data_IF_751762452237
#
_entry.id   IF_751762452237
#
_cell.length_a   1.000
_cell.length_b   1.000
_cell.length_c   1.000
_cell.angle_alpha   90.00
_cell.angle_beta   90.00
_cell.angle_gamma   90.00
#
_symmetry.space_group_name_H-M   'P 1'
#
loop_
_entity.id
_entity.type
_entity.pdbx_description
1 polymer ?
#
# COMPACT_ATOMS: atom_id res chain seq x y z
N UNK A 1 -28.59 27.53 -10.38
CA UNK A 1 -27.97 26.52 -9.92
C UNK A 1 -26.84 26.73 -9.17
N UNK A 2 -27.14 26.76 -7.67
CA UNK A 2 -25.57 26.68 -6.87
C UNK A 2 -24.08 25.57 -7.25
N UNK A 3 -23.56 26.18 -8.22
CA UNK A 3 -22.23 24.67 -8.09
C UNK A 3 -21.84 24.57 -6.15
N UNK A 4 -22.07 23.64 -5.71
CA UNK A 4 -21.29 23.51 -4.21
C UNK A 4 -19.71 22.89 -4.52
N UNK A 5 -19.34 24.07 -4.19
CA UNK A 5 -17.76 23.72 -4.67
C UNK A 5 -17.42 23.33 -3.10
N UNK A 6 -17.84 22.10 -2.76
CA UNK A 6 -17.26 21.49 -1.36
C UNK A 6 -16.23 20.73 -1.64
N UNK A 7 -15.43 20.91 -1.15
CA UNK A 7 -13.64 20.27 -1.49
C UNK A 7 -13.96 18.47 -1.27
N UNK A 8 -15.14 17.93 -0.86
CA UNK A 8 -15.08 16.23 -0.96
C UNK A 8 -15.04 15.98 -2.61
N UNK A 9 -15.15 16.04 -3.51
CA UNK A 9 -15.25 15.98 -4.65
C UNK A 9 -13.97 15.17 -5.55
N UNK A 10 -12.68 15.01 -4.63
CA UNK A 10 -11.83 14.61 -5.17
C UNK A 10 -10.62 14.03 -4.20
N UNK A 11 -9.62 13.27 -4.24
CA UNK A 11 -9.01 12.25 -3.16
C UNK A 11 -8.32 13.00 -2.01
N UNK A 12 -8.67 12.58 -1.23
CA UNK A 12 -8.32 13.52 0.39
C UNK A 12 -7.07 13.46 0.49
N UNK A 13 -6.99 14.30 0.52
CA UNK A 13 -5.39 15.42 0.70
C UNK A 13 -4.31 15.14 1.94
N UNK A 14 -3.38 14.92 1.95
CA UNK A 14 -2.51 14.87 3.25
C UNK A 14 -3.00 16.04 4.50
N UNK A 15 -3.05 17.20 3.56
CA UNK A 15 -3.48 18.80 4.57
C UNK A 15 -5.39 18.26 5.02
N UNK A 16 -5.47 17.73 4.14
CA UNK A 16 -7.50 17.42 4.69
C UNK A 16 -7.49 16.49 5.83
N UNK A 17 -6.57 15.13 5.38
CA UNK A 17 -6.58 14.12 6.54
C UNK A 17 -5.76 14.94 8.15
N UNK A 18 -4.76 15.85 8.33
CA UNK A 18 -4.69 16.69 9.47
C UNK A 18 -5.40 17.22 9.61
N UNK A 19 -6.00 18.42 8.66
CA UNK A 19 -7.49 18.70 9.59
C UNK A 19 -8.61 18.06 9.88
N UNK A 20 -9.23 16.78 9.42
CA UNK A 20 -9.81 15.75 10.05
C UNK A 20 -9.07 14.99 11.13
N UNK A 21 -8.15 15.11 11.30
CA UNK A 21 -7.37 14.15 12.54
C UNK A 21 -7.73 15.27 13.39
N UNK A 22 -7.60 16.64 13.35
CA UNK A 22 -7.56 17.75 14.13
C UNK A 22 -8.76 18.27 15.13
N UNK A 23 -9.91 17.54 13.78
CA UNK A 23 -11.61 17.84 13.86
C UNK A 23 -12.14 17.01 14.87
N UNK A 24 -11.00 15.85 14.94
CA UNK A 24 -11.95 14.56 15.62
C UNK A 24 -11.52 14.49 16.97
N UNK A 25 -9.85 15.05 16.96
CA UNK A 25 -9.13 14.91 18.12
C UNK A 25 -9.92 16.22 18.83
N UNK A 26 -10.15 17.68 18.72
CA UNK A 26 -10.82 18.60 19.43
C UNK A 26 -12.55 18.04 20.10
N UNK A 27 -12.94 17.38 18.76
CA UNK A 27 -14.51 16.63 19.30
C UNK A 27 -14.59 15.69 20.60
N UNK A 28 -13.57 14.82 19.99
CA UNK A 28 -13.43 13.94 21.32
C UNK A 28 -12.92 14.24 22.33
N UNK A 29 -12.15 15.16 23.31
CA UNK A 29 -11.65 15.77 24.20
C UNK A 29 -12.93 16.65 25.03
N UNK A 30 -14.18 17.04 24.45
CA UNK A 30 -15.33 17.83 24.15
C UNK A 30 -16.19 16.82 24.84
N UNK A 31 -15.95 15.53 24.93
CA UNK A 31 -17.25 14.67 24.74
C UNK A 31 -16.99 14.27 26.34
N UNK A 32 -17.76 13.37 27.28
CA UNK A 32 -17.62 12.79 28.07
C UNK A 32 -17.07 11.02 28.06
N UNK A 33 -16.51 11.02 27.39
CA UNK A 33 -15.78 9.72 27.52
C UNK A 33 -16.73 8.21 27.33
N UNK A 34 -18.64 8.77 26.51
CA UNK A 34 -19.10 8.35 25.52
C UNK A 34 -18.73 7.17 24.73
N UNK A 35 -19.24 6.34 24.48
CA UNK A 35 -18.88 4.95 23.04
C UNK A 35 -18.31 6.18 21.63
N UNK A 36 -19.28 7.31 21.66
CA UNK A 36 -18.53 8.22 20.72
C UNK A 36 -17.17 8.54 20.39
N UNK A 37 -16.94 9.27 21.74
CA UNK A 37 -15.75 9.89 21.63
C UNK A 37 -14.28 8.75 22.23
N UNK A 38 -14.34 7.58 22.43
CA UNK A 38 -13.75 6.72 21.85
C UNK A 38 -13.26 6.22 20.50
N UNK A 39 -14.98 6.26 19.88
CA UNK A 39 -15.06 6.24 18.73
C UNK A 39 -13.79 7.37 17.99
N UNK A 40 -13.91 8.24 17.94
CA UNK A 40 -13.17 9.57 17.75
C UNK A 40 -11.91 9.47 17.88
N UNK A 41 -11.59 9.33 19.12
CA UNK A 41 -9.85 9.12 19.29
C UNK A 41 -9.15 7.82 18.83
N UNK A 42 -10.24 6.69 18.66
CA UNK A 42 -9.39 6.03 17.83
C UNK A 42 -9.30 5.88 16.19
N UNK A 43 -10.08 6.92 15.54
CA UNK A 43 -10.15 7.51 14.23
C UNK A 43 -9.09 7.79 14.20
N UNK A 44 -8.81 9.14 15.18
CA UNK A 44 -7.69 9.91 15.39
C UNK A 44 -6.61 9.16 14.87
N UNK A 45 -6.09 8.06 15.79
CA UNK A 45 -5.04 7.23 15.69
C UNK A 45 -4.94 6.29 14.37
N UNK A 46 -6.20 6.06 13.89
CA UNK A 46 -5.95 5.22 12.11
C UNK A 46 -5.63 6.43 11.37
N UNK A 47 -6.31 7.61 11.46
CA UNK A 47 -5.58 8.79 10.45
C UNK A 47 -4.58 9.38 10.58
N UNK A 48 -3.31 9.25 11.89
CA UNK A 48 -2.36 9.32 12.36
C UNK A 48 -1.28 8.61 11.68
N UNK A 49 -1.40 6.82 11.79
CA UNK A 49 -1.09 5.77 11.19
C UNK A 49 -1.51 6.24 9.18
N UNK A 50 -1.95 6.93 8.86
CA UNK A 50 -2.30 7.17 7.53
C UNK A 50 -1.53 8.20 6.82
N UNK A 51 -1.33 9.89 7.65
CA UNK A 51 -0.92 10.65 7.25
C UNK A 51 1.30 10.15 7.51
N UNK A 52 1.52 9.60 8.77
CA UNK A 52 2.91 8.99 8.33
C UNK A 52 3.38 8.32 7.70
N UNK A 53 2.38 7.31 7.47
CA UNK A 53 2.69 6.17 6.21
C UNK A 53 3.15 7.80 4.36
N UNK A 54 1.77 8.50 4.46
CA UNK A 54 1.74 9.34 3.07
C UNK A 54 2.65 10.26 3.28
N UNK A 55 3.15 10.52 4.12
CA UNK A 55 4.36 11.53 4.83
C UNK A 55 5.83 10.80 4.14
N UNK A 56 5.93 9.54 4.69
CA UNK A 56 7.27 8.74 4.35
C UNK A 56 7.30 8.66 2.76
N UNK A 57 6.41 8.19 2.17
CA UNK A 57 5.82 7.83 0.83
C UNK A 57 6.27 9.03 -0.23
N UNK A 58 5.56 9.99 0.15
CA UNK A 58 6.52 11.51 -0.32
C UNK A 58 7.67 12.04 -0.33
N UNK A 59 8.12 11.91 0.75
CA UNK A 59 9.58 12.22 1.08
C UNK A 59 10.63 11.13 0.54
N UNK A 60 9.92 10.46 0.86
CA UNK A 60 10.96 8.97 -0.25
C UNK A 60 10.34 9.29 -1.54
N UNK A 61 9.47 9.85 -2.24
CA UNK A 61 9.44 9.94 -3.99
C UNK A 61 10.13 11.44 -4.57
N UNK A 62 9.90 12.36 -3.86
CA UNK A 62 10.79 13.40 -3.70
C UNK A 62 12.40 13.64 -3.44
N UNK A 63 12.42 12.39 -2.89
CA UNK A 63 13.82 12.17 -2.31
C UNK A 63 14.64 11.22 -3.90
N UNK A 64 13.91 10.17 -4.24
CA UNK A 64 13.94 9.45 -5.41
C UNK A 64 13.88 9.73 -6.70
N UNK A 65 13.45 11.07 -7.07
CA UNK A 65 13.52 11.87 -8.09
C UNK A 65 14.66 12.60 -8.24
N UNK A 66 15.15 13.49 -7.05
CA UNK A 66 16.28 14.16 -7.12
C UNK A 66 17.41 13.36 -7.41
N UNK A 67 17.26 12.22 -6.63
CA UNK A 67 18.77 11.36 -6.57
C UNK A 67 19.05 10.70 -7.59
N UNK A 68 17.77 9.95 -8.58
CA UNK A 68 17.90 9.27 -9.64
C UNK A 68 17.13 10.36 -10.84
N UNK A 69 16.59 10.78 -11.07
CA UNK A 69 16.41 11.92 -12.19
C UNK A 69 15.18 10.80 -12.43
N UNK A 70 14.69 11.47 -14.05
CA UNK A 70 13.27 10.15 -14.53
C UNK A 70 13.83 8.84 -15.00
N UNK A 71 14.14 7.66 -14.21
CA UNK A 71 13.53 7.07 -14.66
C UNK A 71 12.56 6.05 -14.72
N UNK A 72 12.79 5.10 -15.36
CA UNK A 72 11.33 3.83 -15.64
C UNK A 72 11.38 3.03 -14.62
N UNK A 73 10.20 2.20 -14.13
CA UNK A 73 9.97 1.79 -13.17
C UNK A 73 11.31 -0.11 -12.70
N UNK A 74 11.52 -0.46 -14.21
CA UNK A 74 12.39 -1.48 -14.65
C UNK A 74 13.55 -1.45 -13.43
N UNK A 75 14.11 -0.25 -13.03
CA UNK A 75 15.49 -0.65 -12.30
C UNK A 75 15.16 -0.78 -10.99
N UNK A 76 13.80 0.15 -10.33
CA UNK A 76 13.52 -0.06 -8.66
C UNK A 76 13.14 -1.54 -8.70
N UNK A 77 12.17 -2.53 -9.62
CA UNK A 77 11.76 -3.54 -10.02
C UNK A 77 13.22 -4.71 -10.03
N UNK A 78 14.10 -4.64 -10.33
CA UNK A 78 15.55 -5.26 -10.42
C UNK A 78 15.74 -5.61 -9.49
N UNK A 79 16.26 -3.84 -8.44
CA UNK A 79 16.13 -3.95 -7.17
C UNK A 79 15.43 -4.48 -5.88
N UNK A 80 14.01 -4.40 -6.35
CA UNK A 80 13.37 -5.45 -5.49
C UNK A 80 13.70 -6.67 -5.35
N UNK A 81 13.73 -7.38 -6.20
CA UNK A 81 14.20 -8.60 -6.83
C UNK A 81 15.45 -8.78 -5.47
N UNK A 82 16.30 -8.08 -5.60
CA UNK A 82 17.75 -8.32 -4.10
C UNK A 82 17.51 -7.98 -2.96
N UNK A 83 16.43 -7.41 -2.82
CA UNK A 83 16.24 -7.24 -1.17
C UNK A 83 14.96 -8.16 -0.65
N UNK A 84 14.32 -8.87 -1.59
CA UNK A 84 13.36 -9.66 -1.39
C UNK A 84 14.66 -10.97 -0.79
N UNK A 85 15.98 -11.27 -1.37
CA UNK A 85 17.00 -12.19 -1.09
C UNK A 85 17.49 -11.97 0.48
N UNK A 86 17.71 -10.52 0.44
CA UNK A 86 18.30 -9.74 1.78
C UNK A 86 16.78 -10.14 3.08
N UNK A 87 15.93 -9.76 2.86
CA UNK A 87 15.06 -9.87 3.74
C UNK A 87 14.61 -11.65 3.84
N UNK A 88 14.59 -12.58 3.34
CA UNK A 88 14.40 -13.63 3.08
C UNK A 88 15.31 -14.20 4.03
N UNK A 89 16.76 -13.72 3.68
CA UNK A 89 18.04 -14.39 4.69
C UNK A 89 17.77 -13.42 6.09
N UNK A 90 17.16 -12.72 6.05
CA UNK A 90 17.24 -12.13 7.38
C UNK A 90 15.78 -11.24 7.94
N UNK A 91 14.58 -12.25 8.17
CA UNK A 91 13.38 -11.63 8.46
C UNK A 91 13.52 -11.47 9.50
N UNK A 92 14.37 -11.25 10.37
CA UNK A 92 13.79 -10.00 11.85
C UNK A 92 14.56 -8.48 11.50
N UNK A 93 15.07 -8.67 10.53
CA UNK A 93 15.29 -7.34 10.39
C UNK A 93 14.33 -6.30 9.14
N UNK A 94 13.91 -4.89 10.31
CA UNK A 94 13.22 -4.69 9.58
C UNK A 94 13.35 -3.57 8.29
N UNK A 95 15.13 -3.34 8.19
CA UNK A 95 15.41 -2.49 7.09
C UNK A 95 15.06 -2.90 6.26
N UNK A 96 15.43 -4.01 6.02
CA UNK A 96 14.68 -5.01 4.28
C UNK A 96 13.38 -4.97 3.98
N UNK A 97 12.84 -4.75 4.92
CA UNK A 97 11.03 -4.73 4.66
C UNK A 97 10.82 -3.69 3.93
N UNK A 98 11.51 -2.37 4.98
CA UNK A 98 11.45 -1.30 4.35
C UNK A 98 12.03 -0.74 2.91
N UNK A 99 13.19 -1.63 2.84
CA UNK A 99 13.34 -1.43 0.93
C UNK A 99 12.57 -2.48 0.06
N UNK A 100 12.62 -3.48 0.40
CA UNK A 100 10.79 -3.95 -0.13
C UNK A 100 9.79 -2.60 -0.44
N UNK A 101 9.75 -2.17 0.36
CA UNK A 101 8.31 -1.25 0.84
C UNK A 101 8.82 0.37 -0.29
N UNK A 102 9.51 0.52 -0.07
CA UNK A 102 10.42 1.69 -1.14
C UNK A 102 10.33 1.34 -2.63
N UNK A 103 10.95 0.07 -3.04
CA UNK A 103 11.51 0.11 -4.14
C UNK A 103 9.78 -0.40 -4.90
N UNK A 104 8.92 -0.97 -4.38
CA UNK A 104 7.54 -0.78 -4.60
C UNK A 104 6.83 -0.04 -5.36
N UNK A 105 7.05 0.99 -3.84
CA UNK A 105 6.37 2.62 -3.82
C UNK A 105 7.05 3.15 -5.28
N UNK A 106 8.14 2.96 -5.34
CA UNK A 106 9.11 3.93 -6.52
C UNK A 106 8.80 3.12 -7.97
N UNK A 107 8.86 1.68 -8.38
CA UNK A 107 8.08 1.74 -8.92
C UNK A 107 6.96 1.45 -9.39
N UNK A 108 5.89 1.38 -8.69
CA UNK A 108 4.44 1.51 -8.88
C UNK A 108 4.42 3.28 -9.09
N UNK A 109 4.81 4.53 -8.83
CA UNK A 109 4.63 5.96 -9.14
C UNK A 109 5.90 5.89 -10.38
N UNK A 110 6.46 5.15 -10.79
CA UNK A 110 7.46 5.51 -11.67
C UNK A 110 6.59 4.69 -12.68
N UNK A 111 5.42 3.66 -12.81
CA UNK A 111 4.64 3.37 -13.63
C UNK A 111 3.36 3.54 -13.95
N UNK A 112 3.31 5.15 -13.03
CA UNK A 112 1.69 5.71 -13.42
C UNK A 112 0.97 5.26 -12.60
N UNK A 113 0.70 4.02 -11.66
CA UNK A 113 0.01 3.00 -10.73
C UNK A 113 -0.41 3.55 -9.87
N UNK A 114 -1.62 4.40 -9.21
CA UNK A 114 -2.19 5.12 -8.46
C UNK A 114 -2.65 3.58 -7.64
N UNK A 115 -2.45 4.18 -6.25
CA UNK A 115 -3.35 3.66 -5.21
C UNK A 115 -4.87 3.15 -5.50
N UNK A 116 -5.48 3.48 -6.44
CA UNK A 116 -6.78 3.05 -6.43
C UNK A 116 -6.82 1.73 -7.69
N UNK A 117 -6.08 1.90 -8.34
CA UNK A 117 -5.34 0.88 -9.51
C UNK A 117 -5.09 -0.31 -8.72
N UNK A 118 -4.26 -0.30 -8.15
CA UNK A 118 -3.37 -1.40 -7.53
C UNK A 118 -4.36 -1.78 -6.55
N UNK A 119 -4.87 -1.30 -5.34
CA UNK A 119 -6.12 -1.68 -4.89
C UNK A 119 -7.21 -2.50 -5.44
N UNK A 120 -7.76 -2.27 -6.36
CA UNK A 120 -8.65 -2.94 -6.94
C UNK A 120 -7.98 -4.28 -7.58
N UNK A 121 -7.00 -4.21 -8.59
CA UNK A 121 -6.09 -5.00 -9.33
C UNK A 121 -5.38 -6.05 -7.71
N UNK A 122 -5.57 -5.92 -6.31
CA UNK A 122 -5.77 -6.86 -5.17
C UNK A 122 -6.48 -7.71 -5.29
N UNK A 123 -7.54 -6.83 -4.98
CA UNK A 123 -9.29 -7.36 -4.75
C UNK A 123 -9.58 -8.16 -5.52
N UNK A 124 -9.19 -8.08 -7.36
CA UNK A 124 -9.64 -8.83 -8.62
C UNK A 124 -8.64 -9.80 -8.22
N UNK A 125 -7.01 -9.55 -8.40
CA UNK A 125 -6.51 -11.23 -7.70
C UNK A 125 -6.46 -11.53 -6.82
N UNK A 126 -6.79 -11.42 -5.65
CA UNK A 126 -7.24 -12.51 -4.33
C UNK A 126 -8.54 -13.16 -4.86
N UNK A 127 -9.97 -12.69 -5.34
CA UNK A 127 -10.66 -13.58 -5.99
C UNK A 127 -9.61 -14.57 -7.09
N UNK A 128 -9.14 -14.61 -7.97
CA UNK A 128 -8.49 -15.64 -8.72
C UNK A 128 -7.81 -16.35 -7.79
N UNK A 129 -7.19 -16.09 -7.12
CA UNK A 129 -5.85 -16.97 -6.07
C UNK A 129 -6.71 -17.80 -5.36
N UNK A 130 -8.00 -17.48 -4.92
CA UNK A 130 -8.78 -18.21 -3.84
C UNK A 130 -9.19 -19.07 -4.38
N UNK A 131 -9.49 -19.35 -6.06
CA UNK A 131 -10.50 -20.39 -7.04
C UNK A 131 -9.11 -21.38 -7.41
N UNK A 132 -7.84 -20.72 -7.01
CA UNK A 132 -7.03 -22.07 -7.68
C UNK A 132 -6.72 -23.22 -6.68
N UNK A 133 -6.31 -23.75 -7.08
CA UNK A 133 -5.75 -25.42 -6.51
C UNK A 133 -3.99 -25.08 -5.97
N UNK A 134 -4.12 -25.28 -5.15
CA UNK A 134 -2.15 -25.19 -4.28
C UNK A 134 -2.01 -26.12 -3.80
N UNK A 135 -0.91 -26.70 -4.09
CA UNK A 135 0.07 -28.05 -3.76
C UNK A 135 -0.13 -27.74 -2.03
N UNK A 136 0.17 -28.69 -1.30
CA UNK A 136 0.31 -28.92 0.35
C UNK A 136 1.17 -27.55 0.77
N UNK A 137 0.84 -27.43 2.06
CA UNK A 137 2.08 -26.37 2.94
C UNK A 137 3.57 -26.87 3.03
N UNK A 138 4.24 -26.49 2.74
CA UNK A 138 5.66 -26.44 2.51
C UNK A 138 6.45 -24.69 3.12
N UNK A 139 7.32 -25.35 3.98
CA UNK A 139 7.74 -24.37 4.73
C UNK A 139 9.10 -23.72 4.08
N UNK A 140 9.90 -22.26 3.79
CA UNK A 140 10.73 -21.46 3.24
C UNK A 140 10.46 -21.66 1.84
N UNK A 141 9.72 -21.94 0.94
CA UNK A 141 9.14 -22.79 -0.37
C UNK A 141 8.41 -21.58 -1.39
N UNK A 142 8.76 -21.13 -2.38
CA UNK A 142 7.74 -20.42 -3.05
C UNK A 142 6.83 -21.53 -3.32
N UNK A 143 5.11 -20.92 -3.12
CA UNK A 143 4.17 -21.94 -4.22
C UNK A 143 4.25 -21.31 -5.02
N UNK A 144 3.93 -22.26 -6.12
CA UNK A 144 3.17 -22.10 -7.04
C UNK A 144 1.47 -22.61 -7.55
N UNK A 145 0.65 -22.29 -8.05
CA UNK A 145 -0.79 -22.76 -8.16
C UNK A 145 -0.72 -23.88 -9.37
N UNK A 146 -1.36 -25.13 -8.81
CA UNK A 146 -1.47 -26.09 -10.03
C UNK A 146 -1.94 -25.62 -11.08
N UNK A 147 -1.25 -25.86 -12.14
CA UNK A 147 -1.92 -25.50 -13.64
C UNK A 147 -2.33 -26.98 -13.75
N UNK A 148 -4.04 -26.82 -14.48
CA UNK A 148 -4.57 -27.58 -15.02
C UNK A 148 -3.74 -28.21 -16.18
N UNK A 149 -3.29 -29.67 -16.45
CA UNK A 149 -2.78 -29.80 -17.83
C UNK A 149 -3.44 -29.43 -19.09
N UNK A 150 -3.06 -28.84 -19.98
CA UNK A 150 -3.95 -28.65 -20.83
C UNK A 150 -3.16 -29.88 -21.61
N UNK A 151 -3.66 -31.22 -21.57
CA UNK A 151 -3.26 -32.41 -22.31
C UNK A 151 -4.25 -31.72 -23.74
N UNK A 152 -3.54 -31.22 -24.45
CA UNK A 152 -3.52 -30.69 -25.99
C UNK A 152 -3.02 -31.92 -26.28
N UNK A 153 -3.39 -33.19 -26.90
CA UNK A 153 -3.18 -34.67 -27.36
C UNK A 153 -2.81 -34.62 -28.40
N UNK A 154 -1.87 -35.09 -29.05
CA UNK A 154 -0.89 -35.31 -30.12
C UNK A 154 -2.69 -35.75 -31.26
N UNK A 155 -2.76 -35.04 -32.36
CA UNK A 155 -3.70 -35.60 -33.67
C UNK A 155 -3.17 -34.79 -34.57
#
# INVERSE_FOLDING_TARGET
MTTNNHPANGPVTLDRLNQISEILNTAATQRDGGNLGYAMADAVKMIAVVIAREQVRREHAAWSQATFGDVGPVGPLKHLSKEAHEAAAEPGDLSEWADMQFLLWDAQRRADISDEQITLAMVEKLAVNKQRQWPEPLDGEPRLHIKADQQQEDK
#
